data_IF_396569951940
#
_entry.id   IF_396569951940
#
_cell.length_a   1.000
_cell.length_b   1.000
_cell.length_c   1.000
_cell.angle_alpha   90.00
_cell.angle_beta   90.00
_cell.angle_gamma   90.00
#
_symmetry.space_group_name_H-M   'P 1'
#
loop_
_entity.id
_entity.type
_entity.pdbx_description
1 polymer ?
#
# COMPACT_ATOMS: atom_id res chain seq x y z
N UNK A 1 -70.34 -17.23 -12.65
CA UNK A 1 -69.96 -18.35 -11.80
C UNK A 1 -69.07 -18.27 -10.81
N UNK A 2 -69.70 -18.50 -9.11
CA UNK A 2 -68.80 -17.75 -8.55
C UNK A 2 -67.38 -18.77 -8.07
N UNK A 3 -67.90 -19.84 -8.84
CA UNK A 3 -66.97 -20.91 -8.81
C UNK A 3 -65.49 -20.85 -9.36
N UNK A 4 -65.23 -20.50 -10.11
CA UNK A 4 -64.57 -19.91 -11.92
C UNK A 4 -63.67 -18.51 -11.18
N UNK A 5 -64.27 -17.78 -10.35
CA UNK A 5 -63.73 -16.58 -9.85
C UNK A 5 -62.93 -16.91 -8.61
N UNK A 6 -63.20 -18.11 -7.64
CA UNK A 6 -62.85 -18.10 -6.74
C UNK A 6 -61.40 -19.05 -6.98
N UNK A 7 -61.55 -20.13 -8.06
CA UNK A 7 -60.72 -21.24 -8.49
C UNK A 7 -59.33 -19.94 -9.33
N UNK A 8 -59.61 -18.85 -9.87
CA UNK A 8 -58.81 -18.48 -10.48
C UNK A 8 -58.02 -17.18 -9.26
N UNK A 9 -58.75 -16.78 -8.57
CA UNK A 9 -58.32 -16.23 -7.15
C UNK A 9 -57.18 -17.10 -6.75
N UNK A 10 -57.59 -18.35 -6.21
CA UNK A 10 -56.56 -19.14 -5.63
C UNK A 10 -55.45 -19.47 -6.14
N UNK A 11 -55.40 -19.80 -8.13
CA UNK A 11 -54.65 -19.98 -8.55
C UNK A 11 -53.65 -18.57 -8.91
N UNK A 12 -53.77 -17.41 -8.58
CA UNK A 12 -52.90 -16.24 -8.65
C UNK A 12 -52.61 -15.85 -7.66
N UNK A 13 -53.17 -16.62 -6.29
CA UNK A 13 -52.32 -16.61 -5.01
C UNK A 13 -50.96 -17.47 -4.92
N UNK A 14 -51.24 -18.28 -5.36
CA UNK A 14 -49.97 -19.71 -5.64
C UNK A 14 -49.40 -18.92 -6.97
N UNK A 15 -49.54 -18.66 -7.60
CA UNK A 15 -48.22 -17.99 -8.58
C UNK A 15 -47.72 -16.92 -7.84
N UNK A 16 -48.53 -16.07 -6.83
CA UNK A 16 -48.10 -14.82 -5.93
C UNK A 16 -46.89 -15.69 -5.25
N UNK A 17 -47.01 -16.69 -4.60
CA UNK A 17 -46.49 -17.12 -3.69
C UNK A 17 -45.00 -17.79 -4.25
N UNK A 18 -44.21 -17.52 -4.88
CA UNK A 18 -43.03 -17.76 -5.32
C UNK A 18 -42.19 -16.45 -5.05
N UNK A 19 -41.97 -16.37 -3.39
CA UNK A 19 -41.27 -15.35 -3.02
C UNK A 19 -39.66 -15.46 -3.29
N UNK A 20 -39.10 -14.39 -3.60
CA UNK A 20 -37.73 -14.99 -4.55
C UNK A 20 -37.20 -15.77 -3.00
N UNK A 21 -36.73 -17.06 -3.52
CA UNK A 21 -36.03 -17.85 -2.64
C UNK A 21 -34.49 -17.57 -1.66
N UNK A 22 -34.77 -16.84 -0.41
CA UNK A 22 -33.48 -16.76 0.36
C UNK A 22 -32.30 -17.44 -0.26
N UNK A 23 -31.65 -16.97 -1.02
CA UNK A 23 -30.59 -17.63 -1.40
C UNK A 23 -29.09 -18.09 -0.32
N UNK A 24 -29.50 -17.84 1.21
CA UNK A 24 -28.82 -18.23 1.99
C UNK A 24 -28.00 -17.29 2.15
N UNK A 25 -28.49 -15.70 2.16
CA UNK A 25 -28.21 -14.72 2.71
C UNK A 25 -28.63 -14.68 4.27
N UNK A 26 -27.89 -13.89 5.01
CA UNK A 26 -27.69 -13.88 6.20
C UNK A 26 -28.83 -13.25 6.80
N UNK A 27 -29.41 -13.64 7.58
CA UNK A 27 -30.74 -13.46 7.56
C UNK A 27 -30.90 -12.11 8.64
N UNK A 28 -31.23 -11.05 7.90
CA UNK A 28 -30.97 -9.82 9.07
C UNK A 28 -29.98 -8.41 8.38
N UNK A 29 -29.39 -9.07 7.12
CA UNK A 29 -28.16 -7.77 7.24
C UNK A 29 -28.75 -7.32 5.50
N UNK A 30 -29.69 -6.36 5.92
CA UNK A 30 -30.12 -5.77 4.82
C UNK A 30 -29.07 -4.59 4.05
N UNK A 31 -27.51 -5.24 3.57
CA UNK A 31 -26.78 -4.20 3.44
C UNK A 31 -27.13 -4.01 1.49
N UNK A 32 -27.31 -2.65 0.75
CA UNK A 32 -26.91 -2.79 -0.10
C UNK A 32 -25.69 -3.45 -0.61
N UNK A 33 -25.43 -3.81 -1.84
CA UNK A 33 -24.33 -4.61 -2.29
C UNK A 33 -23.17 -3.43 -2.28
N UNK A 34 -22.28 -3.83 -1.62
CA UNK A 34 -20.87 -3.15 -1.48
C UNK A 34 -20.43 -3.12 -3.12
N UNK A 35 -20.37 -2.42 -4.14
CA UNK A 35 -19.32 -2.26 -5.42
C UNK A 35 -18.03 -1.61 -4.67
N UNK A 36 -16.94 -1.98 -4.79
CA UNK A 36 -15.77 -0.98 -4.27
C UNK A 36 -15.89 0.05 -5.62
N UNK A 37 -15.53 1.21 -5.66
CA UNK A 37 -15.53 2.58 -6.34
C UNK A 37 -14.14 1.97 -7.05
N UNK A 38 -13.92 1.92 -8.38
CA UNK A 38 -13.34 2.11 -9.74
C UNK A 38 -11.66 2.72 -8.95
N UNK A 39 -10.67 2.05 -8.72
CA UNK A 39 -8.91 3.29 -8.26
C UNK A 39 -8.97 4.08 -9.68
N UNK A 40 -8.79 5.45 -9.25
CA UNK A 40 -8.24 6.37 -10.33
C UNK A 40 -6.97 5.76 -10.96
N UNK A 41 -7.04 5.74 -12.60
CA UNK A 41 -6.01 5.23 -13.71
C UNK A 41 -5.85 3.93 -13.50
N UNK A 42 -6.80 2.89 -12.62
CA UNK A 42 -6.86 1.74 -13.24
C UNK A 42 -8.09 1.08 -14.26
N UNK A 43 -7.31 -0.05 -14.20
CA UNK A 43 -8.45 -0.95 -15.27
C UNK A 43 -8.66 -2.12 -14.48
N UNK A 44 -10.43 -2.68 -14.47
CA UNK A 44 -10.48 -3.92 -13.94
C UNK A 44 -10.54 -5.19 -15.15
N UNK A 45 -9.37 -5.60 -14.71
CA UNK A 45 -9.02 -7.15 -15.11
C UNK A 45 -9.76 -8.09 -15.08
N UNK A 46 -10.20 -8.51 -15.52
CA UNK A 46 -11.77 -9.90 -15.83
C UNK A 46 -10.83 -11.22 -14.93
N UNK A 47 -11.11 -11.70 -13.80
CA UNK A 47 -10.53 -13.35 -13.85
C UNK A 47 -10.79 -14.24 -14.88
N UNK A 48 -9.73 -15.12 -14.68
CA UNK A 48 -9.93 -16.07 -16.25
C UNK A 48 -8.22 -17.27 -15.70
N UNK A 49 -8.29 -17.89 -16.70
CA UNK A 49 -7.10 -18.76 -16.81
C UNK A 49 -5.97 -18.69 -18.17
N UNK A 50 -5.04 -18.75 -18.00
CA UNK A 50 -4.01 -18.36 -18.69
C UNK A 50 -3.02 -19.55 -18.69
N UNK A 51 -2.22 -19.63 -19.54
CA UNK A 51 -1.19 -20.76 -19.66
C UNK A 51 0.51 -19.63 -19.39
N UNK A 52 1.12 -19.90 -18.16
CA UNK A 52 2.58 -18.91 -17.88
C UNK A 52 3.51 -20.29 -18.47
N UNK A 53 4.62 -19.89 -18.99
CA UNK A 53 5.84 -20.93 -19.08
C UNK A 53 5.98 -20.44 -20.46
N UNK A 54 7.35 -20.65 -20.89
CA UNK A 54 7.47 -21.03 -22.65
C UNK A 54 6.89 -22.05 -23.17
N UNK A 55 6.54 -21.81 -24.36
CA UNK A 55 5.97 -22.41 -25.43
C UNK A 55 6.47 -23.63 -26.33
N UNK A 56 6.55 -24.55 -27.09
CA UNK A 56 6.75 -25.00 -27.91
C UNK A 56 7.66 -24.52 -28.79
N UNK A 57 7.36 -22.86 -28.78
CA UNK A 57 8.51 -21.76 -29.54
C UNK A 57 9.73 -21.48 -29.49
N UNK A 58 10.04 -22.08 -27.71
CA UNK A 58 11.43 -21.96 -26.84
C UNK A 58 12.22 -22.51 -28.58
N UNK A 59 13.39 -21.92 -29.30
CA UNK A 59 14.17 -22.22 -30.34
C UNK A 59 15.37 -23.05 -29.55
N UNK A 60 15.70 -22.66 -28.17
CA UNK A 60 16.77 -22.78 -27.34
C UNK A 60 16.53 -23.75 -26.61
N UNK A 61 15.22 -24.23 -26.52
CA UNK A 61 15.22 -25.73 -25.99
C UNK A 61 15.50 -26.04 -24.37
N UNK A 62 15.59 -24.78 -23.91
CA UNK A 62 16.16 -25.07 -22.36
C UNK A 62 15.42 -25.96 -21.82
N UNK A 63 13.85 -26.13 -21.67
CA UNK A 63 13.13 -26.56 -20.96
C UNK A 63 12.60 -26.08 -19.29
N UNK A 64 13.68 -24.81 -18.93
CA UNK A 64 13.51 -24.21 -17.97
C UNK A 64 12.22 -23.48 -17.04
N UNK A 65 11.21 -23.33 -17.94
CA UNK A 65 10.49 -23.20 -17.58
C UNK A 65 8.94 -23.30 -18.15
N UNK A 66 8.68 -24.86 -17.94
CA UNK A 66 7.57 -25.42 -18.46
C UNK A 66 6.39 -24.95 -18.10
N UNK A 67 5.20 -25.11 -19.10
CA UNK A 67 3.90 -24.43 -19.19
C UNK A 67 3.02 -24.82 -18.05
N UNK A 68 2.43 -24.13 -17.49
CA UNK A 68 1.06 -24.19 -16.30
C UNK A 68 0.51 -23.22 -16.47
N UNK A 69 -1.17 -24.06 -16.55
CA UNK A 69 -2.40 -23.05 -16.26
C UNK A 69 -2.63 -22.91 -15.06
N UNK A 70 -2.27 -21.23 -15.10
CA UNK A 70 -2.50 -20.24 -13.56
C UNK A 70 -3.65 -19.74 -13.88
N UNK A 71 -4.53 -19.95 -12.88
CA UNK A 71 -6.20 -18.97 -12.60
C UNK A 71 -5.75 -17.92 -11.61
N UNK A 72 -6.16 -16.72 -12.05
CA UNK A 72 -6.16 -15.20 -11.26
C UNK A 72 -7.80 -15.12 -11.27
N UNK A 73 -7.87 -14.54 -10.45
CA UNK A 73 -9.12 -14.04 -9.70
C UNK A 73 -9.31 -12.87 -10.23
N UNK A 74 -10.65 -11.66 -10.70
CA UNK A 74 -10.53 -10.02 -11.15
C UNK A 74 -9.43 -9.36 -10.39
N UNK A 75 -8.78 -8.36 -11.18
CA UNK A 75 -8.47 -7.04 -9.89
C UNK A 75 -7.63 -5.90 -10.78
N UNK A 76 -7.52 -5.14 -10.27
CA UNK A 76 -7.42 -3.31 -10.90
C UNK A 76 -6.11 -3.60 -11.30
N UNK A 77 -5.51 -2.90 -11.96
CA UNK A 77 -3.86 -2.68 -12.94
C UNK A 77 -4.15 -1.43 -13.37
N UNK A 78 -3.21 -0.82 -12.57
CA UNK A 78 -3.35 1.05 -13.57
C UNK A 78 -2.68 0.50 -15.24
N UNK A 79 -3.62 1.30 -15.77
CA UNK A 79 -3.58 1.50 -17.61
C UNK A 79 -2.27 1.77 -17.89
N UNK A 80 -1.65 2.26 -17.36
CA UNK A 80 -0.04 3.13 -18.17
C UNK A 80 0.94 2.33 -17.14
N UNK A 81 2.04 2.25 -17.15
CA UNK A 81 3.23 2.45 -16.27
C UNK A 81 3.22 3.50 -15.24
N UNK A 82 3.55 3.35 -14.19
CA UNK A 82 3.81 4.51 -13.26
C UNK A 82 5.18 5.44 -13.42
N UNK A 83 4.88 6.68 -13.39
CA UNK A 83 5.76 7.57 -14.01
C UNK A 83 6.57 8.45 -13.23
N UNK A 84 7.70 9.08 -13.40
CA UNK A 84 8.44 9.76 -12.89
C UNK A 84 7.94 10.77 -11.74
N UNK A 85 6.72 11.36 -12.15
CA UNK A 85 5.92 12.66 -11.28
C UNK A 85 4.91 12.03 -10.81
N UNK A 86 4.80 11.00 -10.67
CA UNK A 86 3.68 10.28 -9.88
C UNK A 86 4.59 9.16 -8.86
N UNK A 87 5.63 8.72 -9.02
CA UNK A 87 6.36 7.88 -8.04
C UNK A 87 7.23 9.52 -7.51
N UNK A 88 7.76 10.55 -7.91
CA UNK A 88 8.10 11.63 -7.39
C UNK A 88 6.92 11.94 -6.28
N UNK A 89 5.88 12.27 -6.15
CA UNK A 89 4.83 12.58 -5.21
C UNK A 89 5.10 11.72 -3.95
N UNK A 90 5.38 10.44 -4.12
CA UNK A 90 5.48 9.01 -3.19
C UNK A 90 6.69 9.99 -2.26
N UNK A 91 8.02 9.89 -2.92
CA UNK A 91 9.19 10.24 -2.64
C UNK A 91 8.75 11.90 -1.44
N UNK A 92 8.27 12.84 -1.97
CA UNK A 92 8.27 13.82 -1.18
C UNK A 92 7.20 13.71 -0.24
N UNK A 93 6.06 12.82 -0.66
CA UNK A 93 5.28 12.99 1.16
C UNK A 93 5.84 12.11 1.37
N UNK A 94 6.50 11.01 1.90
CA UNK A 94 7.96 10.31 2.58
C UNK A 94 8.43 11.20 3.27
N UNK A 95 9.24 12.03 2.76
CA UNK A 95 10.15 13.82 2.76
C UNK A 95 9.87 14.41 4.11
N UNK A 96 8.63 14.62 3.64
CA UNK A 96 7.68 16.18 4.35
C UNK A 96 7.02 15.09 5.82
N UNK A 97 6.61 13.60 5.39
CA UNK A 97 6.15 13.09 6.51
C UNK A 97 7.59 12.74 7.85
N UNK A 98 8.39 12.92 7.24
CA UNK A 98 9.65 12.57 8.06
C UNK A 98 10.26 13.80 9.04
N UNK A 99 10.40 15.04 8.27
CA UNK A 99 9.97 16.23 8.51
C UNK A 99 9.13 16.37 9.63
N UNK A 100 7.97 16.79 9.19
CA UNK A 100 6.69 16.69 10.09
C UNK A 100 7.30 16.15 11.42
N UNK A 101 7.40 14.48 11.59
CA UNK A 101 7.51 13.62 12.56
C UNK A 101 8.87 14.59 13.48
N UNK A 102 9.75 14.79 13.05
CA UNK A 102 10.77 15.46 13.38
C UNK A 102 10.29 16.40 14.45
N UNK A 103 9.93 17.62 13.51
CA UNK A 103 9.23 18.41 13.90
C UNK A 103 8.43 18.63 15.24
N UNK A 104 7.40 17.37 15.12
CA UNK A 104 6.78 16.61 16.45
C UNK A 104 7.34 16.61 17.39
N UNK A 105 8.44 16.17 17.28
CA UNK A 105 9.36 15.37 18.64
C UNK A 105 10.33 16.85 18.95
N UNK A 106 10.60 17.76 18.25
CA UNK A 106 11.01 18.94 18.93
C UNK A 106 10.43 19.42 19.39
N UNK A 107 8.83 20.03 19.25
CA UNK A 107 7.75 20.27 19.55
C UNK A 107 7.12 19.78 21.16
N UNK A 108 7.20 18.42 20.84
CA UNK A 108 7.04 18.32 22.34
C UNK A 108 8.17 18.30 23.02
N UNK A 109 9.19 17.77 22.80
CA UNK A 109 10.45 18.30 23.77
C UNK A 109 10.67 19.00 24.34
N UNK A 110 10.48 20.66 23.48
CA UNK A 110 10.74 21.56 24.15
C UNK A 110 9.54 22.58 25.05
N UNK A 111 8.68 21.84 25.04
CA UNK A 111 6.87 22.11 25.95
C UNK A 111 6.19 22.87 25.25
N UNK A 112 6.87 23.33 23.80
CA UNK A 112 6.30 24.36 23.19
C UNK A 112 4.71 23.53 23.23
N UNK A 113 3.27 24.74 23.58
CA UNK A 113 2.21 24.60 23.45
C UNK A 113 2.10 23.90 22.30
N UNK A 114 1.72 22.44 21.95
CA UNK A 114 0.74 22.21 20.84
C UNK A 114 -0.05 22.56 20.13
N UNK A 115 -0.95 23.67 20.86
CA UNK A 115 -1.65 24.18 20.14
C UNK A 115 -1.63 25.08 18.98
N UNK A 116 -0.60 24.38 17.99
CA UNK A 116 -0.91 25.31 16.59
C UNK A 116 -0.05 26.16 16.07
N UNK A 117 0.80 26.92 16.87
CA UNK A 117 1.61 28.42 17.03
C UNK A 117 3.42 27.51 16.84
N UNK A 118 4.16 28.48 16.40
CA UNK A 118 5.41 28.17 15.81
C UNK A 118 5.49 26.91 15.56
N UNK A 119 6.32 25.58 15.54
CA UNK A 119 6.74 24.60 14.59
C UNK A 119 6.21 23.53 14.88
N UNK A 120 4.59 24.06 15.48
CA UNK A 120 3.91 22.61 16.06
C UNK A 120 2.90 22.71 14.94
N UNK A 121 2.49 23.73 14.17
CA UNK A 121 1.65 23.91 13.25
C UNK A 121 2.12 23.37 11.90
N UNK A 122 3.36 22.96 11.97
CA UNK A 122 4.26 22.20 10.69
C UNK A 122 3.68 20.91 11.23
N UNK A 123 3.85 20.55 12.25
CA UNK A 123 3.45 18.76 12.59
C UNK A 123 2.63 17.91 12.90
N UNK A 124 1.22 18.20 13.45
CA UNK A 124 0.27 17.28 13.41
C UNK A 124 -0.77 18.44 13.55
N UNK A 125 -1.86 17.99 12.89
CA UNK A 125 -3.38 18.65 12.77
C UNK A 125 -4.07 18.32 13.93
N UNK A 126 -4.44 19.20 14.46
CA UNK A 126 -5.38 19.45 15.81
C UNK A 126 -6.97 18.41 14.91
N UNK A 127 -6.92 17.45 15.74
CA UNK A 127 -8.36 16.24 15.13
C UNK A 127 -9.23 16.79 15.98
N UNK A 128 -10.06 17.32 15.20
CA UNK A 128 -11.39 17.41 15.58
C UNK A 128 -11.95 16.20 16.16
N UNK A 129 -12.64 16.47 17.22
CA UNK A 129 -12.78 15.03 18.44
C UNK A 129 -14.12 14.77 18.32
N UNK A 130 -15.17 15.80 17.91
CA UNK A 130 -16.40 15.86 17.59
C UNK A 130 -16.64 14.80 17.18
N UNK A 131 -16.71 14.78 15.55
CA UNK A 131 -17.67 13.38 15.05
C UNK A 131 -16.92 11.90 15.02
N UNK A 132 -15.98 11.41 15.66
CA UNK A 132 -15.24 10.23 15.95
C UNK A 132 -15.82 9.63 16.88
N UNK A 133 -15.79 8.42 16.05
CA UNK A 133 -16.51 7.24 16.56
C UNK A 133 -16.00 6.87 17.76
N UNK A 134 -16.43 6.09 18.75
CA UNK A 134 -16.00 5.24 19.99
C UNK A 134 -14.76 4.47 19.53
N UNK A 135 -14.70 3.72 18.55
CA UNK A 135 -13.29 3.53 18.35
C UNK A 135 -11.58 4.55 17.94
N UNK A 136 -12.68 5.17 17.16
CA UNK A 136 -11.41 6.24 16.60
C UNK A 136 -11.21 6.98 17.76
N UNK A 137 -12.06 7.10 18.58
CA UNK A 137 -11.48 8.10 19.99
C UNK A 137 -10.03 7.04 20.94
N UNK A 138 -11.27 5.98 20.90
CA UNK A 138 -10.18 4.50 21.83
C UNK A 138 -9.03 4.56 21.01
N UNK A 139 -8.54 4.38 19.88
CA UNK A 139 -7.73 4.00 19.08
C UNK A 139 -6.28 5.50 19.39
N UNK A 140 -6.84 6.52 19.23
CA UNK A 140 -6.41 8.10 19.48
C UNK A 140 -5.49 7.82 20.78
N UNK A 141 -6.38 7.71 21.83
CA UNK A 141 -5.82 7.68 23.25
C UNK A 141 -5.22 6.50 23.55
N UNK A 142 -4.96 5.17 22.98
CA UNK A 142 -4.17 4.14 23.24
C UNK A 142 -3.00 4.36 21.83
N UNK A 143 -3.13 4.84 21.06
CA UNK A 143 -1.52 4.76 19.76
C UNK A 143 -0.76 5.84 20.18
N UNK A 144 0.39 5.82 20.41
CA UNK A 144 1.20 7.09 20.44
C UNK A 144 1.53 7.57 19.27
N UNK A 145 1.11 7.24 17.74
CA UNK A 145 1.51 7.62 16.61
C UNK A 145 0.26 7.79 16.23
N UNK A 146 -1.37 8.01 16.39
CA UNK A 146 -2.68 8.20 16.33
C UNK A 146 -2.79 10.15 15.44
N UNK A 147 -2.04 10.54 15.85
CA UNK A 147 -2.37 12.47 15.21
C UNK A 147 -2.24 12.33 13.47
N UNK A 148 -2.96 12.43 12.94
CA UNK A 148 -2.45 13.22 11.70
C UNK A 148 -1.92 13.98 11.42
N UNK A 149 -0.72 13.95 10.44
CA UNK A 149 0.11 14.98 10.30
C UNK A 149 -0.65 16.47 9.31
N UNK A 150 0.14 17.57 9.82
CA UNK A 150 -0.30 18.23 9.19
C UNK A 150 0.08 18.70 7.81
N UNK A 151 -1.21 18.27 6.62
CA UNK A 151 -0.78 18.76 5.44
C UNK A 151 -1.38 19.80 4.81
N UNK A 152 -2.56 20.93 5.85
CA UNK A 152 -2.58 22.04 5.26
C UNK A 152 -1.64 23.68 5.31
N UNK A 153 -0.21 22.87 5.88
CA UNK A 153 0.47 24.04 5.96
C UNK A 153 1.87 23.63 5.01
N UNK A 154 2.14 24.41 4.50
CA UNK A 154 3.46 24.06 3.52
C UNK A 154 4.76 23.74 4.48
N UNK A 155 5.64 23.40 3.74
CA UNK A 155 7.15 23.11 4.48
C UNK A 155 7.42 24.08 3.96
N UNK A 156 8.96 24.59 4.45
CA UNK A 156 9.63 26.01 4.08
C UNK A 156 10.92 25.17 3.78
N UNK A 157 11.65 25.57 2.60
CA UNK A 157 12.69 24.78 2.36
C UNK A 157 13.58 25.90 2.09
N UNK A 158 13.21 27.35 1.86
CA UNK A 158 14.33 28.34 2.05
C UNK A 158 14.97 28.89 3.37
N UNK A 159 16.36 28.87 3.56
CA UNK A 159 17.04 29.17 4.70
C UNK A 159 16.69 30.56 4.64
N UNK A 160 16.00 31.52 4.18
CA UNK A 160 16.00 32.74 4.42
C UNK A 160 14.48 33.32 5.40
N UNK A 161 13.51 31.84 4.84
CA UNK A 161 12.31 31.97 5.69
C UNK A 161 12.09 31.30 6.65
N UNK A 162 13.22 30.28 7.24
CA UNK A 162 12.75 29.88 8.15
C UNK A 162 12.15 30.33 9.51
N UNK A 163 11.05 29.53 9.95
CA UNK A 163 10.45 30.62 11.22
C UNK A 163 11.64 30.67 12.31
N UNK A 164 11.80 29.87 12.74
CA UNK A 164 13.22 29.54 14.04
C UNK A 164 14.30 28.51 13.75
N UNK A 165 15.17 28.73 14.84
CA UNK A 165 16.24 28.15 14.82
C UNK A 165 16.06 26.77 14.78
N UNK A 166 14.75 26.19 15.35
CA UNK A 166 14.67 24.63 15.32
C UNK A 166 14.57 24.02 14.75
N UNK A 167 13.44 24.93 13.65
CA UNK A 167 13.20 24.34 12.21
C UNK A 167 14.30 24.22 11.67
N UNK A 168 15.10 25.46 11.22
CA UNK A 168 16.04 25.42 10.49
C UNK A 168 17.11 24.06 11.10
N UNK A 169 17.27 23.59 12.23
CA UNK A 169 18.09 22.37 12.70
C UNK A 169 17.41 21.26 11.56
N UNK A 170 16.13 20.80 12.04
CA UNK A 170 15.57 19.51 11.46
C UNK A 170 15.13 19.71 10.13
N UNK A 171 15.01 20.77 9.54
CA UNK A 171 15.21 20.78 7.87
C UNK A 171 16.26 20.88 7.28
N UNK A 172 17.76 21.62 8.01
CA UNK A 172 19.08 21.16 7.27
C UNK A 172 19.60 19.91 7.75
N UNK A 173 19.13 19.09 8.99
CA UNK A 173 19.34 17.49 9.19
C UNK A 173 19.03 16.29 8.25
N UNK A 174 18.31 17.08 7.62
CA UNK A 174 17.54 16.24 6.25
C UNK A 174 18.38 16.53 4.77
N UNK A 175 19.41 17.42 4.26
CA UNK A 175 20.38 17.77 3.64
C UNK A 175 21.78 16.86 4.26
N UNK A 176 22.68 16.50 2.72
CA UNK A 176 23.96 16.28 2.95
C UNK A 176 24.61 17.14 3.62
N UNK A 177 25.86 16.63 4.84
CA UNK A 177 26.43 17.15 5.19
C UNK A 177 27.23 18.35 4.20
N UNK A 178 28.02 19.42 4.49
CA UNK A 178 28.42 19.90 3.72
C UNK A 178 29.91 19.43 2.63
N UNK A 179 30.97 18.52 3.52
CA UNK A 179 31.80 17.49 3.43
C UNK A 179 31.51 17.05 2.67
N UNK A 180 29.96 16.38 2.42
CA UNK A 180 29.71 14.89 1.32
C UNK A 180 29.29 15.15 -0.24
N UNK A 181 28.94 16.76 0.16
CA UNK A 181 28.07 17.21 -1.43
C UNK A 181 28.81 18.02 -2.47
N UNK A 182 28.39 17.53 -3.62
CA UNK A 182 29.24 17.52 -4.74
C UNK A 182 29.26 19.17 -5.17
N UNK A 183 30.52 19.94 -5.64
CA UNK A 183 30.37 21.35 -6.14
C UNK A 183 29.28 22.23 -5.04
N UNK A 184 29.42 21.78 -3.76
CA UNK A 184 28.93 22.64 -2.96
C UNK A 184 27.35 23.18 -3.04
N UNK A 185 26.30 21.97 -3.91
CA UNK A 185 25.51 22.24 -4.43
C UNK A 185 24.51 21.48 -3.02
N UNK A 186 23.71 22.28 -2.53
CA UNK A 186 22.76 21.58 -1.14
C UNK A 186 21.98 20.11 -1.93
N UNK A 187 22.07 19.30 -1.72
CA UNK A 187 21.40 18.04 -1.70
C UNK A 187 20.53 17.39 -0.66
N UNK A 188 19.60 17.12 -1.04
CA UNK A 188 18.93 15.77 -0.06
C UNK A 188 19.77 14.59 0.54
N UNK A 189 20.14 14.60 1.69
CA UNK A 189 20.24 13.12 2.12
C UNK A 189 19.07 11.89 2.17
N UNK A 190 18.79 11.35 0.67
CA UNK A 190 17.85 10.72 0.10
C UNK A 190 17.92 9.00 1.19
N UNK A 191 18.86 9.04 1.66
CA UNK A 191 19.12 7.88 2.73
C UNK A 191 18.02 7.83 3.84
N UNK A 192 17.58 9.22 4.51
CA UNK A 192 16.84 9.24 5.78
C UNK A 192 15.47 9.18 5.09
N UNK A 193 15.05 9.13 3.86
CA UNK A 193 14.30 8.82 3.22
C UNK A 193 13.64 7.08 3.31
N UNK A 194 13.03 6.79 4.25
CA UNK A 194 12.91 5.45 4.62
C UNK A 194 10.88 5.91 4.97
N UNK A 195 10.36 4.56 4.45
CA UNK A 195 8.67 4.34 4.50
C UNK A 195 8.50 2.64 5.42
N UNK A 196 8.04 2.89 6.22
CA UNK A 196 7.68 1.73 7.06
C UNK A 196 6.18 1.25 6.44
N UNK A 197 6.37 0.35 6.37
CA UNK A 197 5.11 -0.26 5.97
C UNK A 197 5.06 -1.88 6.52
N UNK A 198 3.01 -2.50 6.60
CA UNK A 198 3.23 -3.73 7.01
C UNK A 198 3.16 -4.70 6.09
N UNK A 199 3.89 -5.69 5.78
CA UNK A 199 4.14 -6.46 4.79
C UNK A 199 3.37 -7.93 4.98
N UNK A 200 2.15 -8.12 4.79
CA UNK A 200 1.57 -9.60 4.98
C UNK A 200 2.09 -10.64 3.87
N UNK A 201 2.90 -11.64 4.63
CA UNK A 201 3.80 -13.12 3.58
C UNK A 201 2.41 -13.47 3.75
N UNK A 202 1.53 -13.70 2.66
CA UNK A 202 0.36 -14.29 2.48
C UNK A 202 0.57 -15.64 1.69
N UNK A 203 2.21 -15.42 0.88
CA UNK A 203 2.74 -16.70 0.10
C UNK A 203 3.46 -17.55 1.40
N UNK A 204 4.32 -16.69 2.23
CA UNK A 204 4.72 -18.07 3.26
C UNK A 204 3.38 -18.64 4.46
N UNK A 205 2.63 -17.78 4.29
CA UNK A 205 1.30 -18.74 5.17
C UNK A 205 0.64 -19.74 4.73
N UNK A 206 0.62 -19.69 3.59
CA UNK A 206 0.10 -20.48 2.31
C UNK A 206 0.95 -21.73 2.30
N UNK A 207 1.95 -21.65 2.33
CA UNK A 207 3.24 -22.64 2.07
C UNK A 207 2.97 -23.42 3.75
N UNK A 208 3.45 -22.70 4.38
CA UNK A 208 3.38 -23.55 5.74
C UNK A 208 1.99 -24.18 5.94
N UNK A 209 0.92 -23.62 5.92
CA UNK A 209 -0.39 -23.89 6.19
C UNK A 209 -0.60 -25.16 4.84
N UNK A 210 -0.14 -25.62 4.02
CA UNK A 210 -0.04 -26.54 3.04
C UNK A 210 1.15 -28.05 3.64
N UNK A 211 1.79 -27.31 4.30
CA UNK A 211 2.60 -28.05 4.41
C UNK A 211 2.12 -29.07 5.79
N UNK A 212 1.45 -27.83 7.04
CA UNK A 212 0.60 -28.59 8.20
C UNK A 212 -0.62 -29.29 8.00
N UNK A 213 -1.29 -28.82 7.06
CA UNK A 213 -2.12 -29.76 6.57
C UNK A 213 -1.83 -30.95 5.68
N UNK A 214 -0.59 -31.03 5.31
CA UNK A 214 -0.04 -32.02 4.30
C UNK A 214 0.53 -33.22 5.83
N UNK A 215 0.74 -32.94 6.78
CA UNK A 215 1.66 -33.55 8.32
C UNK A 215 0.41 -33.93 8.59
N UNK A 216 -0.96 -33.55 8.86
CA UNK A 216 -2.04 -33.80 10.00
C UNK A 216 -2.55 -34.59 9.03
N UNK A 217 -2.49 -34.79 7.68
CA UNK A 217 -3.05 -36.06 6.78
C UNK A 217 -2.37 -37.14 6.97
N UNK A 218 -1.18 -37.53 7.48
CA UNK A 218 -0.23 -38.51 7.38
C UNK A 218 -0.51 -39.18 8.82
N UNK A 219 -1.35 -38.33 9.86
CA UNK A 219 -1.49 -38.49 11.35
C UNK A 219 -2.28 -40.22 11.44
N UNK A 220 -2.09 -40.61 12.53
CA UNK A 220 -3.08 -41.41 12.78
C UNK A 220 -4.18 -41.09 14.10
N UNK A 221 -5.66 -40.78 14.34
CA UNK A 221 -6.02 -40.63 12.61
C UNK A 221 -5.91 -39.47 11.76
N UNK A 222 -6.29 -39.42 10.65
CA UNK A 222 -5.74 -38.48 9.72
C UNK A 222 -6.90 -37.34 9.94
N UNK A 223 -6.48 -36.07 9.44
CA UNK A 223 -7.39 -34.58 10.23
C UNK A 223 -7.26 -34.72 8.24
N UNK A 224 -8.04 -34.39 8.03
CA UNK A 224 -8.54 -33.78 6.61
C UNK A 224 -9.26 -32.21 6.81
N UNK A 225 -9.21 -31.68 5.95
CA UNK A 225 -9.27 -30.34 5.44
C UNK A 225 -9.56 -29.45 6.89
N UNK A 226 -8.18 -28.70 8.30
CA UNK A 226 -8.74 -28.61 8.80
C UNK A 226 -8.57 -27.16 8.48
N UNK A 227 -10.03 -26.44 9.68
CA UNK A 227 -9.94 -24.82 9.52
C UNK A 227 -8.25 -24.27 10.22
N UNK A 228 -8.70 -23.00 9.87
CA UNK A 228 -7.51 -22.00 10.45
C UNK A 228 -7.48 -21.79 11.24
N UNK A 229 -8.25 -22.15 12.64
CA UNK A 229 -8.72 -22.11 14.25
C UNK A 229 -8.13 -23.51 14.47
N UNK A 230 -8.56 -24.30 13.99
CA UNK A 230 -8.05 -25.89 13.97
C UNK A 230 -6.76 -25.96 13.75
N UNK A 231 -5.65 -25.72 13.36
CA UNK A 231 -4.32 -25.37 12.98
C UNK A 231 -4.01 -24.25 14.08
N UNK A 232 -4.36 -23.35 14.02
CA UNK A 232 -3.91 -22.37 15.63
C UNK A 232 -3.86 -23.60 16.78
N UNK A 233 -4.77 -23.79 16.83
CA UNK A 233 -5.26 -25.09 18.53
C UNK A 233 -3.93 -26.03 18.44
N UNK A 234 -3.76 -26.82 17.25
CA UNK A 234 -2.71 -28.16 16.96
C UNK A 234 -1.53 -27.20 16.96
N UNK A 235 -1.13 -26.04 16.53
CA UNK A 235 0.59 -25.67 16.12
C UNK A 235 0.67 -24.12 17.08
N UNK A 236 0.95 -24.26 17.53
CA UNK A 236 1.54 -23.46 18.35
C UNK A 236 2.29 -22.31 17.71
N UNK A 237 1.88 -21.22 17.44
CA UNK A 237 2.43 -19.65 16.88
C UNK A 237 2.31 -19.79 15.33
N UNK A 238 1.20 -20.72 14.96
CA UNK A 238 0.55 -20.58 13.57
C UNK A 238 -0.66 -19.71 13.41
N UNK A 239 0.01 -18.39 13.54
CA UNK A 239 -1.01 -17.60 13.59
C UNK A 239 -0.97 -16.67 11.90
N UNK A 240 -2.19 -16.35 11.72
CA UNK A 240 -1.98 -15.20 10.55
C UNK A 240 -1.13 -13.91 10.64
N UNK A 241 -1.16 -13.38 11.99
CA UNK A 241 -0.40 -11.67 12.66
C UNK A 241 1.21 -12.38 12.75
N UNK A 242 1.32 -13.60 12.86
CA UNK A 242 3.18 -13.84 12.71
C UNK A 242 3.51 -13.95 11.52
N UNK A 243 2.42 -13.71 10.20
CA UNK A 243 3.40 -13.58 9.01
C UNK A 243 2.99 -12.25 8.45
N UNK A 244 2.59 -11.05 9.31
CA UNK A 244 2.70 -9.61 8.84
C UNK A 244 4.35 -9.11 9.80
N UNK A 245 5.20 -8.28 8.90
CA UNK A 245 6.23 -7.86 9.09
C UNK A 245 6.45 -6.56 8.74
N UNK A 246 6.71 -6.04 9.64
CA UNK A 246 6.77 -4.46 9.66
C UNK A 246 8.58 -4.27 8.38
N UNK A 247 7.86 -3.75 7.25
CA UNK A 247 9.21 -3.35 6.31
C UNK A 247 9.41 -2.49 6.32
N UNK A 248 10.73 -1.71 6.54
CA UNK A 248 11.54 -0.24 6.63
C UNK A 248 12.55 -0.19 5.15
N UNK A 249 11.98 0.64 3.91
CA UNK A 249 12.86 0.91 2.73
C UNK A 249 12.94 1.91 2.82
N UNK A 250 14.33 2.58 1.79
CA UNK A 250 14.82 3.70 0.88
C UNK A 250 13.78 3.53 -0.20
N UNK A 251 12.64 4.76 -0.32
CA UNK A 251 12.10 5.30 -1.10
C UNK A 251 12.95 5.41 -2.46
N UNK A 252 13.54 6.01 -2.36
CA UNK A 252 14.40 6.82 -3.24
C UNK A 252 14.99 6.04 -4.69
N UNK A 253 14.62 6.41 -5.66
CA UNK A 253 15.37 5.04 -6.80
C UNK A 253 16.71 5.60 -7.01
N UNK A 254 17.17 4.32 -7.41
CA UNK A 254 18.67 4.24 -7.99
C UNK A 254 18.94 4.74 -9.57
N UNK A 255 19.21 6.01 -9.54
CA UNK A 255 19.35 7.53 -10.44
C UNK A 255 20.45 6.68 -11.30
N UNK A 256 21.70 5.63 -10.74
CA UNK A 256 22.66 5.40 -11.49
C UNK A 256 22.61 4.53 -12.79
N UNK A 257 21.33 3.30 -12.48
CA UNK A 257 20.73 2.66 -13.38
C UNK A 257 21.20 2.95 -14.99
N UNK A 258 20.91 4.01 -15.50
CA UNK A 258 21.44 4.38 -17.18
C UNK A 258 22.79 4.46 -17.12
N UNK A 259 23.94 4.72 -16.30
CA UNK A 259 25.51 4.97 -16.09
C UNK A 259 25.58 3.83 -16.40
N UNK A 260 24.99 2.61 -15.33
CA UNK A 260 25.92 1.05 -15.47
C UNK A 260 25.21 0.20 -16.60
N UNK A 261 24.46 0.66 -17.36
CA UNK A 261 23.71 -0.08 -18.67
C UNK A 261 24.46 0.66 -19.56
N UNK A 262 24.08 1.62 -19.84
CA UNK A 262 25.36 2.47 -20.76
C UNK A 262 26.21 3.18 -21.00
N UNK A 263 27.28 2.42 -20.02
CA UNK A 263 28.99 3.15 -19.72
C UNK A 263 29.18 4.24 -20.47
N UNK A 264 29.14 3.85 -21.97
CA UNK A 264 29.88 4.75 -23.10
C UNK A 264 29.01 6.23 -23.29
N UNK A 265 27.83 6.39 -23.06
CA UNK A 265 26.62 7.49 -23.39
C UNK A 265 26.81 8.27 -22.09
N UNK A 266 28.17 9.02 -21.51
CA UNK A 266 28.31 10.29 -20.78
C UNK A 266 27.52 11.35 -20.73
N UNK A 267 27.06 12.06 -22.21
CA UNK A 267 26.23 13.12 -22.47
C UNK A 267 24.74 12.86 -22.50
N UNK A 268 24.65 11.84 -22.57
CA UNK A 268 23.00 11.37 -22.46
C UNK A 268 22.21 12.26 -21.37
N UNK A 269 21.14 13.16 -21.30
CA UNK A 269 20.51 13.71 -20.74
C UNK A 269 20.22 12.43 -19.57
N UNK A 270 19.50 11.38 -20.26
CA UNK A 270 18.74 10.56 -19.19
C UNK A 270 20.08 10.34 -17.68
N UNK A 271 21.57 10.14 -17.96
CA UNK A 271 22.40 9.72 -17.54
C UNK A 271 21.93 10.63 -15.96
N UNK A 272 22.25 11.84 -16.21
CA UNK A 272 22.22 13.03 -15.26
C UNK A 272 20.92 13.13 -14.40
N UNK A 273 19.54 13.60 -15.08
CA UNK A 273 17.99 13.86 -14.40
C UNK A 273 17.29 12.97 -14.66
N UNK A 274 17.09 11.71 -15.02
CA UNK A 274 16.12 10.91 -15.68
C UNK A 274 14.61 11.05 -15.11
N UNK A 275 15.42 11.23 -12.98
CA UNK A 275 14.29 11.22 -12.63
C UNK A 275 13.96 12.57 -12.18
N UNK A 276 14.53 13.74 -12.29
CA UNK A 276 14.07 14.58 -11.88
C UNK A 276 13.88 15.72 -13.03
N UNK A 277 14.43 15.61 -14.10
CA UNK A 277 14.04 16.75 -15.23
C UNK A 277 12.48 16.66 -15.66
N UNK A 278 12.30 17.49 -15.87
CA UNK A 278 11.01 17.92 -16.57
C UNK A 278 10.74 17.17 -17.77
N UNK A 279 11.57 17.13 -18.50
CA UNK A 279 11.38 16.58 -20.00
C UNK A 279 10.82 14.85 -19.69
N UNK A 280 11.07 14.72 -18.61
CA UNK A 280 10.87 13.15 -18.30
C UNK A 280 9.50 13.19 -17.80
N UNK A 281 9.01 13.68 -17.07
CA UNK A 281 8.19 13.68 -16.21
C UNK A 281 6.82 12.49 -16.27
N UNK A 282 6.66 12.22 -17.53
CA UNK A 282 5.45 11.45 -18.27
C UNK A 282 6.21 10.34 -18.48
N UNK A 283 7.76 10.02 -18.05
CA UNK A 283 8.57 8.56 -18.31
C UNK A 283 8.32 8.15 -17.51
N UNK A 284 8.17 6.62 -18.28
CA UNK A 284 8.08 5.43 -16.46
C UNK A 284 9.28 5.19 -15.44
N UNK A 285 9.32 5.07 -14.80
CA UNK A 285 9.80 5.26 -13.54
C UNK A 285 10.74 4.45 -13.78
N UNK A 286 12.15 4.82 -13.45
CA UNK A 286 13.50 3.59 -13.42
C UNK A 286 14.42 3.42 -12.07
N UNK A 287 14.84 2.26 -12.03
CA UNK A 287 15.59 2.06 -10.98
C UNK A 287 14.90 2.38 -9.60
N UNK A 288 13.71 1.24 -9.59
CA UNK A 288 12.96 0.56 -8.48
C UNK A 288 13.07 -0.70 -8.14
N UNK A 289 13.46 -1.14 -7.01
CA UNK A 289 13.24 -2.54 -6.69
C UNK A 289 11.72 -3.10 -6.54
N UNK A 290 11.66 -3.90 -5.93
CA UNK A 290 10.41 -4.71 -5.97
C UNK A 290 9.77 -4.32 -4.84
N UNK A 291 10.49 -4.42 -3.93
CA UNK A 291 9.88 -3.45 -2.46
C UNK A 291 9.77 -2.12 -2.26
N UNK A 292 10.40 -1.33 -3.58
CA UNK A 292 10.09 -0.27 -3.37
C UNK A 292 8.46 -0.20 -3.76
N UNK A 293 8.70 -0.72 -4.97
CA UNK A 293 6.81 -0.77 -5.80
C UNK A 293 6.18 -1.13 -5.20
N UNK A 294 6.05 -2.38 -4.27
CA UNK A 294 5.56 -2.37 -2.90
C UNK A 294 5.16 -1.77 -2.32
N UNK A 295 5.73 -1.20 -1.62
CA UNK A 295 5.64 0.15 -0.60
C UNK A 295 4.86 1.36 -1.10
N UNK A 296 4.93 1.67 -2.96
CA UNK A 296 4.20 2.55 -3.70
C UNK A 296 3.02 2.17 -3.40
N UNK A 297 2.73 0.67 -3.90
CA UNK A 297 1.39 0.41 -3.91
C UNK A 297 0.90 0.56 -2.38
N UNK A 298 0.91 0.38 -1.14
CA UNK A 298 0.86 0.47 -0.18
C UNK A 298 0.11 1.70 0.82
N UNK A 299 1.76 2.55 -0.28
CA UNK A 299 1.32 4.23 0.17
C UNK A 299 0.12 4.96 -0.60
N UNK A 300 -0.24 4.07 -1.78
CA UNK A 300 -1.77 4.75 -2.59
C UNK A 300 -2.50 4.32 -1.73
N UNK A 301 -2.91 2.78 -1.24
CA UNK A 301 -4.06 2.69 -0.31
C UNK A 301 -3.85 3.30 0.63
N UNK A 302 -3.14 3.66 1.63
CA UNK A 302 -3.27 4.19 2.63
C UNK A 302 -3.90 6.02 2.74
N UNK A 303 -3.71 6.47 1.05
CA UNK A 303 -3.87 7.58 1.01
C UNK A 303 -5.20 7.78 0.02
N UNK A 304 -6.04 6.78 0.25
CA UNK A 304 -7.51 6.39 -0.46
C UNK A 304 -8.39 6.63 0.71
#
# INVERSE_FOLDING_TARGET
>A
NMKNIILNIVLILILMSCGSGDKGELVGVKGKKYFAEKPFGMALIAGGSFIMGKSDDDLVGIEDAPTKTVTVRSFYMDETEITNSEYRQFVYWVRDSIIRRKLAEEAEYSDADLEGEGIAQYAYKDADTTDLSVYQKWKKENTFDSRPLNWDVDLIFDRNDYPDDTYLEVVEGMFMAEDEVFNNVRSWDVKQFKFEYKDSRVADYLEVKEDLINQLATDNPPILNPTDEELEILFDGFRRSNFITDEVIEVYPDTTVWITDFKYSYNEPMHNDYFWHDAYNDYPVVGITWKQAKAFCEWRTMKK
#
